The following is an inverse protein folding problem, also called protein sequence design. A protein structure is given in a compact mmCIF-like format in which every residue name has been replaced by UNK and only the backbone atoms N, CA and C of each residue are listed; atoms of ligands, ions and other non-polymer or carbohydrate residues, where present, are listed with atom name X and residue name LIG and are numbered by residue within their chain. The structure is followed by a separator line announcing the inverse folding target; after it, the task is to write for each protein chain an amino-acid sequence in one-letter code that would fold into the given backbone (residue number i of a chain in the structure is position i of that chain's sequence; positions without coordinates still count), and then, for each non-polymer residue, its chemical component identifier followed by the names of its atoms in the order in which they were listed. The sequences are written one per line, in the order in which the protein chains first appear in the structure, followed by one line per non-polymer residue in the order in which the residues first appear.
data_IF_744395086830
#
_entry.id   IF_744395086830
#
_cell.length_a   1.000
_cell.length_b   1.000
_cell.length_c   1.000
_cell.angle_alpha   90.00
_cell.angle_beta   90.00
_cell.angle_gamma   90.00
#
_symmetry.space_group_name_H-M   'P 1'
#
loop_
_entity.id
_entity.type
_entity.pdbx_description
1 polymer ?
#
# COMPACT_ATOMS: atom_id res chain seq x y z
N UNK A 1 35.51 -23.13 -59.26
CA UNK A 1 36.58 -23.07 -58.42
C UNK A 1 36.72 -23.53 -57.17
N UNK A 2 36.47 -24.93 -56.99
CA UNK A 2 37.63 -25.71 -56.02
C UNK A 2 38.13 -25.17 -55.25
N UNK A 3 38.14 -26.22 -53.70
CA UNK A 3 37.90 -27.58 -53.57
C UNK A 3 37.22 -27.23 -51.57
N UNK A 4 36.42 -28.74 -51.57
CA UNK A 4 36.70 -29.28 -49.69
C UNK A 4 37.62 -29.67 -49.34
N UNK A 5 37.89 -30.36 -47.82
CA UNK A 5 38.09 -31.09 -47.41
C UNK A 5 37.84 -30.93 -46.30
N UNK A 6 36.98 -31.41 -45.09
CA UNK A 6 36.56 -32.86 -44.86
C UNK A 6 37.63 -33.55 -43.90
N UNK A 7 37.48 -34.03 -43.06
CA UNK A 7 36.64 -35.28 -41.88
C UNK A 7 37.00 -35.06 -40.46
N UNK A 8 35.70 -34.79 -39.54
CA UNK A 8 35.20 -36.44 -39.44
C UNK A 8 35.51 -37.63 -37.99
N UNK A 9 34.98 -37.82 -37.56
CA UNK A 9 34.61 -39.09 -36.25
C UNK A 9 35.67 -38.96 -35.40
N UNK A 10 35.11 -39.58 -33.99
CA UNK A 10 34.03 -40.71 -33.65
C UNK A 10 33.41 -40.58 -31.93
N UNK A 11 32.46 -40.68 -31.95
CA UNK A 11 31.25 -41.24 -31.06
C UNK A 11 31.71 -43.18 -30.83
N UNK A 12 31.87 -43.35 -29.44
CA UNK A 12 31.57 -44.31 -28.82
C UNK A 12 30.91 -44.33 -27.00
N UNK A 13 30.12 -44.29 -26.79
CA UNK A 13 29.35 -45.31 -26.64
C UNK A 13 29.44 -45.85 -24.82
N UNK A 14 28.29 -45.87 -23.90
CA UNK A 14 28.52 -45.93 -22.77
C UNK A 14 28.59 -47.59 -22.36
N UNK A 15 28.79 -48.33 -20.97
CA UNK A 15 28.30 -49.28 -20.61
C UNK A 15 28.35 -49.43 -19.50
N UNK A 16 27.38 -49.87 -18.90
CA UNK A 16 26.88 -50.16 -17.58
C UNK A 16 27.10 -52.04 -17.08
N UNK A 17 27.98 -52.40 -15.98
CA UNK A 17 28.33 -54.08 -16.02
C UNK A 17 28.36 -53.90 -14.78
N UNK A 18 27.38 -54.61 -13.93
CA UNK A 18 26.76 -54.79 -12.41
C UNK A 18 28.12 -55.76 -11.83
N UNK A 19 28.69 -55.74 -10.47
CA UNK A 19 29.25 -57.04 -10.13
C UNK A 19 28.53 -56.93 -8.56
N UNK A 20 27.84 -58.19 -8.45
CA UNK A 20 27.22 -58.51 -6.91
C UNK A 20 27.62 -59.32 -6.17
N UNK A 21 28.49 -58.93 -5.77
CA UNK A 21 28.78 -60.94 -4.74
C UNK A 21 28.72 -60.27 -3.10
N UNK A 22 27.75 -61.18 -2.45
CA UNK A 22 27.22 -61.23 -1.24
C UNK A 22 28.09 -62.17 0.03
N UNK A 23 27.76 -62.29 0.72
CA UNK A 23 28.12 -62.96 2.61
C UNK A 23 29.69 -62.54 2.88
N UNK A 24 30.22 -61.90 4.04
CA UNK A 24 29.38 -62.06 5.58
C UNK A 24 30.28 -62.44 6.33
N UNK A 25 29.82 -61.42 7.56
CA UNK A 25 30.85 -61.46 8.74
C UNK A 25 30.45 -60.22 9.97
N UNK A 26 29.89 -60.51 10.71
CA UNK A 26 29.17 -59.86 11.91
C UNK A 26 30.11 -59.79 12.93
N UNK A 27 30.38 -58.30 13.08
CA UNK A 27 31.14 -57.39 13.84
C UNK A 27 30.49 -56.60 14.33
N UNK A 28 29.84 -57.00 16.18
CA UNK A 28 29.14 -55.70 16.48
C UNK A 28 30.28 -54.96 16.77
N UNK A 29 30.10 -53.46 16.37
CA UNK A 29 30.84 -52.39 16.13
C UNK A 29 29.87 -51.02 16.16
N UNK A 30 30.24 -50.20 17.45
CA UNK A 30 29.73 -48.97 18.01
C UNK A 30 28.77 -48.14 16.86
N UNK A 31 27.80 -48.04 17.01
CA UNK A 31 27.08 -46.75 16.28
C UNK A 31 27.77 -45.48 16.78
N UNK A 32 28.50 -45.56 15.76
CA UNK A 32 29.07 -43.82 15.34
C UNK A 32 27.89 -43.11 14.55
N UNK A 33 26.81 -42.33 15.42
CA UNK A 33 26.55 -41.61 14.63
C UNK A 33 26.56 -40.47 14.36
N UNK A 34 26.62 -40.52 12.57
CA UNK A 34 26.93 -39.33 11.72
C UNK A 34 25.73 -38.52 11.82
N UNK A 35 25.46 -37.36 12.43
CA UNK A 35 24.48 -36.71 12.83
C UNK A 35 24.33 -35.98 11.04
N UNK A 36 23.32 -36.72 10.83
CA UNK A 36 22.15 -36.19 9.60
C UNK A 36 21.73 -34.63 9.54
N UNK A 37 22.96 -33.53 9.16
CA UNK A 37 22.55 -32.39 9.38
C UNK A 37 21.19 -32.19 8.81
N UNK A 38 19.90 -32.11 9.72
CA UNK A 38 18.60 -31.68 9.05
C UNK A 38 18.84 -30.20 8.76
N UNK A 39 18.65 -30.30 7.66
CA UNK A 39 18.50 -28.58 6.66
C UNK A 39 17.55 -28.55 7.62
N UNK A 40 17.66 -27.62 8.56
CA UNK A 40 16.57 -26.42 9.02
C UNK A 40 15.42 -25.73 7.66
N UNK A 41 14.72 -26.33 7.29
CA UNK A 41 14.12 -25.22 6.42
C UNK A 41 13.59 -24.38 7.14
N UNK A 42 14.66 -23.17 6.91
CA UNK A 42 14.66 -21.77 6.96
C UNK A 42 13.09 -21.80 6.43
N UNK A 43 11.65 -21.57 6.69
CA UNK A 43 10.66 -21.43 6.51
C UNK A 43 10.81 -19.96 5.89
N UNK A 44 10.90 -19.71 4.98
CA UNK A 44 11.30 -18.04 4.72
C UNK A 44 9.78 -17.38 5.10
N UNK A 45 10.01 -16.79 6.21
CA UNK A 45 8.58 -15.73 6.79
C UNK A 45 7.85 -15.34 5.11
N UNK A 46 6.93 -16.11 4.92
CA UNK A 46 6.35 -15.03 4.42
C UNK A 46 6.35 -13.50 4.27
N UNK A 47 6.87 -13.06 3.00
CA UNK A 47 7.25 -11.42 3.05
C UNK A 47 5.43 -11.17 3.41
N UNK A 48 5.22 -9.85 4.03
CA UNK A 48 4.42 -9.39 4.68
C UNK A 48 3.77 -8.36 3.85
N UNK A 49 2.74 -7.88 3.56
CA UNK A 49 2.18 -7.13 2.51
C UNK A 49 2.22 -5.74 3.10
N UNK A 50 1.90 -4.69 2.70
CA UNK A 50 2.22 -2.93 2.59
C UNK A 50 1.37 -2.88 4.09
N UNK A 51 0.13 -3.91 4.18
CA UNK A 51 -0.86 -3.58 5.53
C UNK A 51 0.06 -4.05 6.82
N UNK A 52 1.51 -4.86 6.76
CA UNK A 52 2.11 -4.79 7.70
C UNK A 52 2.57 -3.55 8.76
N UNK A 53 2.24 -2.94 9.70
CA UNK A 53 2.34 -2.06 10.14
C UNK A 53 3.62 -0.74 10.05
N UNK A 54 4.64 -1.68 10.14
CA UNK A 54 5.68 -1.10 10.03
C UNK A 54 6.04 -0.56 8.33
N UNK A 55 5.40 -1.39 7.57
CA UNK A 55 5.56 -1.32 6.20
C UNK A 55 4.36 -0.30 5.45
N UNK A 56 3.14 -0.20 6.21
CA UNK A 56 2.05 1.07 6.45
C UNK A 56 2.33 2.40 6.70
N UNK A 57 3.28 2.47 8.00
CA UNK A 57 4.20 3.31 8.17
C UNK A 57 5.20 4.36 7.19
N UNK A 58 5.83 4.04 6.17
CA UNK A 58 6.79 3.78 5.62
C UNK A 58 6.36 4.16 4.07
N UNK A 59 4.72 3.74 4.15
CA UNK A 59 4.07 4.23 2.40
C UNK A 59 3.15 4.98 2.93
N UNK A 60 3.00 5.77 4.27
CA UNK A 60 2.92 7.14 4.91
C UNK A 60 3.87 8.21 4.59
N UNK A 61 4.95 7.61 4.72
CA UNK A 61 6.22 8.84 4.84
C UNK A 61 6.50 8.62 3.17
N UNK A 62 6.35 7.86 2.13
CA UNK A 62 6.61 8.01 1.03
C UNK A 62 5.82 8.86 0.09
N UNK A 63 4.17 8.39 0.03
CA UNK A 63 3.49 9.52 -0.02
C UNK A 63 3.53 11.09 0.40
N UNK A 64 3.72 10.81 1.55
CA UNK A 64 3.65 12.32 1.77
C UNK A 64 5.43 13.02 1.74
N UNK A 65 6.14 12.42 1.20
CA UNK A 65 7.42 12.80 0.57
C UNK A 65 6.85 13.44 -0.89
N UNK A 66 6.30 12.67 -1.58
CA UNK A 66 6.23 13.34 -3.20
C UNK A 66 5.06 14.69 -2.58
N UNK A 67 3.57 14.53 -2.09
CA UNK A 67 2.88 15.61 -1.49
C UNK A 67 3.35 16.47 -0.92
N UNK A 68 4.28 16.50 -0.53
CA UNK A 68 4.55 17.70 1.25
C UNK A 68 5.85 18.01 1.48
N UNK A 69 6.96 17.18 0.40
CA UNK A 69 8.73 16.90 0.36
C UNK A 69 8.77 17.14 2.08
N UNK A 70 8.41 15.85 2.64
CA UNK A 70 8.52 16.09 4.43
C UNK A 70 8.11 14.49 4.52
N UNK A 71 8.67 13.44 5.59
CA UNK A 71 8.63 12.50 6.37
C UNK A 71 7.96 12.58 6.90
N UNK A 72 7.32 13.79 7.54
CA UNK A 72 6.18 14.00 8.63
C UNK A 72 5.02 14.24 8.40
N UNK A 73 4.16 12.63 8.01
CA UNK A 73 2.93 12.98 7.54
C UNK A 73 2.20 13.30 8.51
N UNK A 74 2.38 13.28 9.96
CA UNK A 74 1.26 13.48 10.56
C UNK A 74 1.37 15.25 11.27
N UNK A 75 2.31 15.65 10.35
CA UNK A 75 2.00 17.32 10.38
C UNK A 75 1.17 17.79 9.19
N UNK A 76 0.56 16.57 8.80
CA UNK A 76 -0.34 17.15 7.81
C UNK A 76 -2.01 17.03 8.09
N UNK A 77 -2.18 16.26 9.40
CA UNK A 77 -3.79 16.40 9.93
C UNK A 77 -4.40 17.76 9.73
N UNK A 78 -3.28 18.46 9.91
CA UNK A 78 -4.19 20.53 9.89
C UNK A 78 -4.14 20.76 8.32
N UNK A 79 -3.54 20.24 8.06
CA UNK A 79 -3.42 20.91 6.67
C UNK A 79 -4.75 20.85 6.03
N UNK A 80 -4.98 22.51 5.50
CA UNK A 80 -5.96 22.90 4.42
C UNK A 80 -5.78 24.12 3.62
N UNK A 81 -6.23 24.09 2.29
CA UNK A 81 -5.85 25.32 0.99
C UNK A 81 -6.93 24.62 0.62
N UNK A 82 -7.26 25.96 -0.17
CA UNK A 82 -7.89 25.38 -1.11
C UNK A 82 -6.56 25.76 -2.81
N UNK A 83 -6.19 25.48 -3.37
CA UNK A 83 -4.82 25.20 -3.89
C UNK A 83 -4.85 25.78 -5.65
N UNK A 84 -6.85 26.08 -5.82
CA UNK A 84 -6.78 26.50 -6.99
C UNK A 84 -6.91 25.49 -8.31
N UNK A 85 -7.24 24.46 -7.53
CA UNK A 85 -7.61 22.97 -8.64
C UNK A 85 -8.94 22.71 -9.39
N UNK A 86 -9.90 23.57 -8.91
CA UNK A 86 -11.34 23.09 -9.31
C UNK A 86 -11.62 22.10 -7.82
N UNK A 87 -11.05 21.57 -6.99
CA UNK A 87 -12.12 20.71 -5.78
C UNK A 87 -12.62 21.83 -4.61
N UNK A 88 -12.24 23.00 -4.17
CA UNK A 88 -12.17 23.56 -3.70
C UNK A 88 -11.01 23.80 -2.21
N UNK A 89 -11.97 23.53 -1.03
CA UNK A 89 -10.47 22.91 0.26
C UNK A 89 -10.16 21.82 -0.34
N UNK A 90 -8.53 21.02 -0.25
CA UNK A 90 -8.16 20.30 -0.05
C UNK A 90 -7.70 20.20 1.38
N UNK A 91 -7.70 19.01 1.81
CA UNK A 91 -7.35 19.34 3.59
C UNK A 91 -7.30 17.77 4.04
N UNK A 92 -5.71 17.80 5.42
CA UNK A 92 -5.71 16.47 5.61
C UNK A 92 -4.57 15.72 5.19
N UNK A 93 -4.66 14.34 5.81
CA UNK A 93 -3.27 13.13 5.48
C UNK A 93 -2.94 13.26 3.92
N UNK A 94 -4.27 13.27 3.40
CA UNK A 94 -4.46 12.61 1.75
C UNK A 94 -4.68 13.11 1.15
N UNK A 95 -5.59 14.74 1.85
CA UNK A 95 -5.59 15.88 0.72
C UNK A 95 -7.59 15.11 0.29
N UNK A 96 -8.32 14.97 1.33
CA UNK A 96 -9.47 14.94 1.48
C UNK A 96 -10.34 16.80 0.42
N UNK A 97 -11.15 16.99 -0.18
CA UNK A 97 -11.51 17.60 -0.77
C UNK A 97 -12.83 18.14 -0.75
N UNK A 98 -13.50 19.18 -0.71
CA UNK A 98 -14.40 19.82 -0.30
C UNK A 98 -15.95 19.28 -1.49
N UNK A 99 -14.84 19.31 -2.84
CA UNK A 99 -15.80 19.62 -3.95
C UNK A 99 -15.88 17.66 -4.45
N UNK A 100 -15.45 17.00 -3.82
CA UNK A 100 -15.09 15.45 -4.37
C UNK A 100 -16.19 14.73 -3.27
N UNK A 101 -16.46 15.30 -2.23
CA UNK A 101 -17.49 14.06 -1.13
C UNK A 101 -16.66 13.23 -0.24
N UNK A 102 -15.05 13.26 0.29
CA UNK A 102 -14.58 12.24 0.94
C UNK A 102 -14.28 13.64 1.84
N UNK A 103 -14.29 14.97 1.86
CA UNK A 103 -14.12 15.64 2.90
C UNK A 103 -15.71 15.97 3.71
N UNK A 104 -16.80 15.51 3.01
CA UNK A 104 -17.86 15.65 3.59
C UNK A 104 -18.07 14.32 4.77
N UNK A 105 -17.71 13.26 3.95
CA UNK A 105 -17.87 11.87 4.65
C UNK A 105 -16.68 11.47 5.77
N UNK A 106 -15.89 12.43 5.98
CA UNK A 106 -15.18 12.38 6.97
C UNK A 106 -15.46 13.33 7.85
N UNK A 107 -16.33 14.53 7.69
CA UNK A 107 -16.41 15.30 8.66
C UNK A 107 -18.40 14.94 9.60
N UNK A 108 -18.48 13.73 8.57
CA UNK A 108 -20.02 12.94 8.99
C UNK A 108 -19.15 11.83 9.97
N UNK A 109 -18.34 10.83 9.70
CA UNK A 109 -18.02 10.15 10.67
C UNK A 109 -17.32 10.96 11.72
N UNK A 110 -16.86 12.26 11.79
CA UNK A 110 -16.33 12.86 12.64
C UNK A 110 -17.65 13.50 14.35
N UNK A 111 -18.55 13.85 13.20
CA UNK A 111 -19.71 14.22 13.32
C UNK A 111 -20.13 12.77 14.66
N UNK A 112 -20.60 11.65 13.96
CA UNK A 112 -21.25 10.93 14.81
C UNK A 112 -20.40 9.90 15.37
N UNK A 113 -19.16 9.80 15.37
CA UNK A 113 -18.42 9.82 16.79
C UNK A 113 -18.04 10.86 17.89
N UNK A 114 -18.02 11.42 17.21
CA UNK A 114 -18.08 12.84 18.71
C UNK A 114 -19.05 13.96 18.42
N UNK A 115 -20.24 13.87 19.01
CA UNK A 115 -21.33 14.97 19.14
C UNK A 115 -20.92 15.87 19.88
N UNK A 116 -20.75 17.17 18.96
CA UNK A 116 -20.60 18.69 19.38
C UNK A 116 -19.46 18.94 18.95
N UNK A 117 -18.40 18.32 18.08
CA UNK A 117 -17.16 18.76 17.54
C UNK A 117 -17.02 20.13 16.85
N UNK A 118 -15.96 20.62 16.93
CA UNK A 118 -16.51 21.92 15.80
C UNK A 118 -16.45 22.13 14.36
N UNK A 119 -16.51 20.80 14.35
CA UNK A 119 -16.56 20.63 11.94
C UNK A 119 -18.11 20.59 11.87
N UNK A 120 -18.74 19.85 12.97
CA UNK A 120 -20.42 19.13 12.65
C UNK A 120 -20.98 20.01 12.13
N UNK A 121 -20.53 22.08 12.56
CA UNK A 121 -21.59 22.88 12.09
C UNK A 121 -21.61 23.52 10.72
N UNK A 122 -20.37 22.19 9.76
CA UNK A 122 -20.22 22.82 8.22
C UNK A 122 -21.23 21.39 7.71
N UNK A 123 -21.34 20.46 8.47
CA UNK A 123 -22.19 19.48 7.40
C UNK A 123 -23.33 20.12 6.10
N UNK A 124 -24.05 20.95 6.67
CA UNK A 124 -25.05 21.68 5.86
C UNK A 124 -24.57 22.59 4.85
N UNK A 125 -23.27 23.08 4.79
CA UNK A 125 -22.79 23.84 3.93
C UNK A 125 -21.59 22.75 3.00
N UNK A 126 -21.26 21.79 3.49
CA UNK A 126 -19.74 20.90 3.11
C UNK A 126 -21.21 20.11 1.87
N UNK A 127 -22.57 19.22 2.38
CA UNK A 127 -23.24 19.29 1.40
C UNK A 127 -23.87 19.82 0.38
N UNK A 128 -23.92 21.24 0.37
CA UNK A 128 -24.41 22.22 -0.74
C UNK A 128 -23.21 22.41 -1.79
N UNK A 129 -21.66 22.74 -1.35
CA UNK A 129 -20.64 22.65 -2.11
C UNK A 129 -20.06 21.85 -2.65
N UNK A 130 -20.52 20.56 -2.35
CA UNK A 130 -19.88 19.31 -2.82
C UNK A 130 -20.41 19.10 -4.28
N UNK A 131 -19.30 18.56 -5.51
CA UNK A 131 -19.27 18.65 -6.42
C UNK A 131 -19.05 20.14 -6.90
N UNK A 132 -18.43 21.15 -6.25
CA UNK A 132 -17.87 22.31 -6.80
C UNK A 132 -16.76 22.68 -6.07
N UNK A 133 -16.21 23.85 -6.22
CA UNK A 133 -14.95 24.65 -5.35
C UNK A 133 -15.68 25.56 -4.68
N UNK A 134 -16.68 25.95 -4.28
CA UNK A 134 -17.49 26.76 -3.52
C UNK A 134 -16.96 26.75 -2.32
N UNK A 135 -16.71 27.67 -1.34
CA UNK A 135 -16.59 27.96 -0.40
C UNK A 135 -17.48 28.49 0.47
N UNK A 136 -18.68 28.54 -0.21
CA UNK A 136 -20.19 29.41 0.25
C UNK A 136 -20.33 28.71 1.80
N UNK A 137 -21.02 28.82 3.13
CA UNK A 137 -20.89 28.62 3.97
C UNK A 137 -19.87 27.74 4.91
N UNK A 138 -18.60 27.87 4.34
CA UNK A 138 -17.31 27.38 5.27
C UNK A 138 -16.84 28.26 5.50
N UNK A 139 -16.37 29.60 4.56
CA UNK A 139 -15.82 30.65 4.98
C UNK A 139 -16.67 32.01 5.76
N UNK A 140 -15.45 32.74 6.92
CA UNK A 140 -13.88 32.64 6.86
C UNK A 140 -13.98 31.27 8.20
N UNK A 141 -14.31 30.88 8.61
CA UNK A 141 -13.51 30.19 9.85
C UNK A 141 -13.90 28.86 9.41
N UNK A 142 -13.95 27.75 8.88
CA UNK A 142 -13.87 26.41 8.36
C UNK A 142 -11.83 26.29 8.41
N UNK A 143 -10.88 26.64 7.64
CA UNK A 143 -10.03 26.34 7.85
C UNK A 143 -9.04 26.43 9.16
N UNK A 144 -9.62 27.85 10.08
CA UNK A 144 -8.92 27.28 11.43
C UNK A 144 -9.98 26.44 12.64
N UNK A 145 -11.07 26.02 12.24
CA UNK A 145 -11.59 25.05 13.00
C UNK A 145 -11.57 23.94 12.70
N UNK A 146 -10.71 23.53 11.30
CA UNK A 146 -10.10 22.15 10.72
C UNK A 146 -9.22 22.43 11.32
N UNK A 147 -8.14 22.99 11.84
CA UNK A 147 -6.85 23.57 12.04
C UNK A 147 -6.81 22.65 13.33
N UNK A 148 -8.12 23.29 14.58
CA UNK A 148 -8.11 23.02 15.87
C UNK A 148 -8.61 21.57 15.90
N UNK A 149 -9.55 20.94 15.29
CA UNK A 149 -10.39 19.99 14.89
C UNK A 149 -8.95 18.96 15.35
N UNK A 150 -8.04 18.92 13.99
CA UNK A 150 -6.55 18.40 13.87
C UNK A 150 -5.97 18.11 15.07
N UNK A 151 -6.07 19.02 16.43
CA UNK A 151 -5.76 18.64 17.85
C UNK A 151 -6.63 17.82 18.49
N UNK A 152 -7.33 16.71 18.13
CA UNK A 152 -8.46 16.11 18.66
C UNK A 152 -8.00 14.56 17.75
N UNK A 153 -7.45 13.51 18.97
CA UNK A 153 -7.07 12.67 18.33
C UNK A 153 -8.34 11.69 18.13
N UNK A 154 -9.62 11.88 18.29
CA UNK A 154 -10.75 11.56 17.51
C UNK A 154 -10.69 12.07 15.73
N UNK A 155 -10.50 13.38 15.63
CA UNK A 155 -10.77 13.63 14.37
C UNK A 155 -9.71 13.42 13.35
N UNK A 156 -8.06 12.91 14.25
CA UNK A 156 -7.07 11.94 13.34
C UNK A 156 -7.60 10.69 13.57
N UNK A 157 -7.85 9.90 14.04
CA UNK A 157 -8.47 8.24 13.84
C UNK A 157 -9.71 8.52 12.75
N UNK A 158 -10.25 9.08 12.25
CA UNK A 158 -11.22 9.56 11.30
C UNK A 158 -10.43 10.09 10.38
N UNK A 159 -9.22 10.64 9.91
CA UNK A 159 -8.85 10.80 8.69
C UNK A 159 -8.11 9.87 8.56
N UNK A 160 -7.27 8.96 9.46
CA UNK A 160 -6.57 7.86 9.08
C UNK A 160 -7.72 6.51 8.68
N UNK A 161 -9.14 6.06 9.57
CA UNK A 161 -9.99 5.42 8.95
C UNK A 161 -10.69 5.78 7.50
N UNK A 162 -10.63 6.87 7.27
CA UNK A 162 -11.18 7.11 5.63
C UNK A 162 -10.14 6.97 4.84
N UNK A 163 -8.68 7.33 5.16
CA UNK A 163 -7.82 6.88 4.16
C UNK A 163 -7.96 5.26 4.10
N UNK A 164 -7.98 4.72 4.97
CA UNK A 164 -8.28 3.22 4.72
C UNK A 164 -9.22 2.97 3.64
N UNK A 165 -9.89 3.03 4.43
CA UNK A 165 -11.32 2.78 3.55
C UNK A 165 -11.45 2.85 2.07
N UNK A 166 -11.23 4.27 1.71
CA UNK A 166 -11.29 4.83 0.43
C UNK A 166 -10.47 4.72 -0.12
N UNK A 167 -9.01 4.12 0.26
CA UNK A 167 -7.81 4.25 -0.94
C UNK A 167 -7.08 3.20 0.30
N UNK A 168 -6.21 3.15 0.96
CA UNK A 168 -5.48 1.85 1.04
C UNK A 168 -5.78 0.31 1.08
N UNK A 169 -6.83 0.41 2.18
CA UNK A 169 -7.38 -0.89 1.84
C UNK A 169 -8.10 -1.60 0.44
N UNK A 170 -8.21 -0.78 -0.09
CA UNK A 170 -8.83 -1.41 -1.63
C UNK A 170 -7.67 -1.27 -2.28
N UNK A 171 -6.60 -0.31 -2.37
CA UNK A 171 -5.12 -1.05 -3.35
C UNK A 171 -4.52 -1.56 -2.89
N UNK A 172 -4.77 -2.26 -1.47
CA UNK A 172 -3.99 -3.73 -0.60
C UNK A 172 -4.55 -4.79 -1.55
N UNK A 173 -5.87 -4.51 -1.22
CA UNK A 173 -6.63 -5.68 -1.62
C UNK A 173 -6.78 -6.35 -3.13
N UNK A 174 -6.76 -4.66 -3.64
CA UNK A 174 -6.23 -5.13 -5.12
C UNK A 174 -4.50 -5.80 -5.73
N UNK A 175 -3.93 -5.46 -5.35
CA UNK A 175 -2.37 -5.88 -4.90
C UNK A 175 -2.62 -7.34 -4.99
N UNK A 176 -3.19 -7.77 -3.67
CA UNK A 176 -2.75 -9.19 -3.21
C UNK A 176 -3.69 -9.93 -4.38
N UNK A 177 -4.66 -8.95 -4.57
CA UNK A 177 -5.44 -10.21 -5.72
C UNK A 177 -4.24 -10.63 -6.86
N UNK A 178 -4.39 -9.24 -7.28
CA UNK A 178 -3.06 -9.56 -8.71
C UNK A 178 -1.34 -10.00 -8.19
N UNK A 179 -1.23 -10.77 -7.02
CA UNK A 179 -0.38 -11.81 -6.76
C UNK A 179 1.07 -10.49 -6.12
N UNK A 180 0.41 -9.21 -6.33
CA UNK A 180 1.96 -8.22 -5.42
C UNK A 180 2.50 -7.83 -4.58
N UNK A 181 3.77 -7.92 -4.42
CA UNK A 181 4.15 -7.79 -2.99
C UNK A 181 4.33 -6.55 -2.43
N UNK A 182 4.91 -6.05 -1.16
CA UNK A 182 4.70 -4.81 -0.67
C UNK A 182 4.84 -3.31 -1.90
N UNK A 183 5.81 -3.45 -2.44
CA UNK A 183 6.37 -2.28 -3.46
C UNK A 183 5.30 -2.13 -4.65
N UNK A 184 4.39 -3.23 -5.11
CA UNK A 184 3.02 -2.93 -6.04
C UNK A 184 2.53 -2.89 -5.27
N UNK A 185 1.85 -3.30 -4.24
CA UNK A 185 0.36 -2.79 -3.66
C UNK A 185 0.94 -1.18 -3.34
N UNK A 186 2.19 -1.04 -2.80
CA UNK A 186 2.56 1.16 -2.39
C UNK A 186 2.44 1.41 -4.27
N UNK A 187 2.89 1.10 -5.36
CA UNK A 187 2.21 1.73 -6.31
C UNK A 187 0.52 1.76 -7.02
N UNK A 188 0.24 0.79 -6.58
CA UNK A 188 -1.52 1.10 -6.55
C UNK A 188 -1.80 2.19 -5.00
N UNK A 189 -1.63 1.64 -3.70
CA UNK A 189 -1.96 2.72 -2.86
C UNK A 189 -1.52 4.41 -3.67
N UNK A 190 -0.43 4.24 -3.58
CA UNK A 190 0.12 6.38 -4.71
C UNK A 190 -0.67 6.61 -5.88
N UNK A 191 -1.41 5.13 -6.63
CA UNK A 191 -1.84 5.86 -8.01
C UNK A 191 -3.12 5.92 -7.43
N UNK A 192 -3.74 5.90 -6.78
CA UNK A 192 -5.22 5.89 -5.93
C UNK A 192 -5.44 6.71 -5.31
N UNK A 193 -4.16 7.43 -4.46
CA UNK A 193 -4.34 8.66 -3.46
C UNK A 193 -4.23 9.70 -4.71
N UNK A 194 -3.14 9.47 -5.94
CA UNK A 194 -3.10 10.96 -6.58
C UNK A 194 -4.46 10.89 -7.71
N UNK A 195 -5.28 9.93 -8.47
CA UNK A 195 -6.04 9.50 -9.03
C UNK A 195 -7.26 9.46 -8.62
N UNK A 196 -7.29 8.97 -7.59
CA UNK A 196 -8.90 8.74 -7.19
C UNK A 196 -9.37 6.84 -7.49
N UNK A 197 -10.52 6.55 -7.13
CA UNK A 197 -11.03 5.33 -7.48
C UNK A 197 -12.12 5.80 -8.25
N UNK A 198 -12.35 6.32 -9.46
CA UNK A 198 -13.39 7.39 -10.23
C UNK A 198 -13.48 6.27 -11.75
N UNK A 199 -14.23 6.83 -12.71
CA UNK A 199 -14.80 6.10 -13.57
C UNK A 199 -13.96 6.76 -15.15
N UNK A 200 -13.12 7.98 -14.74
CA UNK A 200 -12.22 8.05 -15.72
C UNK A 200 -11.25 7.59 -16.53
N UNK A 201 -10.48 8.31 -17.44
CA UNK A 201 -9.27 7.61 -18.06
C UNK A 201 -8.54 7.42 -17.26
N UNK A 202 -8.12 8.42 -16.37
CA UNK A 202 -6.78 8.28 -15.37
C UNK A 202 -7.24 8.07 -14.22
N UNK A 203 -8.45 7.61 -13.54
CA UNK A 203 -8.67 6.61 -12.37
C UNK A 203 -7.80 5.45 -12.63
N UNK A 204 -7.37 5.54 -10.95
CA UNK A 204 -6.74 4.27 -10.48
C UNK A 204 -7.08 2.90 -11.38
N UNK A 205 -8.47 2.42 -11.37
CA UNK A 205 -9.16 1.49 -12.25
C UNK A 205 -8.38 0.95 -13.49
N UNK A 206 -8.07 2.36 -14.03
CA UNK A 206 -7.75 2.46 -15.71
C UNK A 206 -6.41 2.62 -16.05
N UNK A 207 -5.61 2.38 -15.07
CA UNK A 207 -4.05 2.63 -15.39
C UNK A 207 -3.89 1.37 -14.95
#
# INVERSE_FOLDING_TARGET
MVHEHRDSAASARLSRRTLVAALGAVAAGAALGVPRAVAAQAGTAAATGLDDPAKKEIAMKLVSSAENSSLDWKAQYKYIEDIGDGRGYTAGIIGFCSGTGDMLDLVQLYADRKSGNVLAKYLPALRKVNGSDSHSGLDPDFPKDWRKAAQDTAFQTCQNDERDRVYFDPAVAQGKTDGLRALGQFCYYDAIVMHGDGDDSTSFRNI
#
